data_IF_370802706966
#
_entry.id   IF_370802706966
#
_cell.length_a   1.000
_cell.length_b   1.000
_cell.length_c   1.000
_cell.angle_alpha   90.00
_cell.angle_beta   90.00
_cell.angle_gamma   90.00
#
_symmetry.space_group_name_H-M   'P 1'
#
loop_
_entity.id
_entity.type
_entity.pdbx_description
1 polymer ?
#
# COMPACT_ATOMS: atom_id res chain seq x y z
N UNK A 1 -31.99 62.19 20.98
CA UNK A 1 -30.75 61.26 21.86
C UNK A 1 -30.65 59.95 21.41
N UNK A 2 -29.53 59.74 20.66
CA UNK A 2 -29.38 58.29 19.77
C UNK A 2 -29.57 57.04 20.89
N UNK A 3 -30.04 56.06 20.18
CA UNK A 3 -29.76 54.80 20.47
C UNK A 3 -29.53 54.05 19.58
N UNK A 4 -28.33 53.52 19.53
CA UNK A 4 -27.47 53.03 18.15
C UNK A 4 -27.70 51.74 18.28
N UNK A 5 -28.08 51.29 17.10
CA UNK A 5 -28.74 49.84 16.56
C UNK A 5 -27.00 48.41 17.32
N UNK A 6 -27.47 47.44 16.80
CA UNK A 6 -26.50 46.25 16.89
C UNK A 6 -27.45 45.03 16.26
N UNK A 7 -27.01 45.25 14.98
CA UNK A 7 -28.06 44.27 14.49
C UNK A 7 -26.93 42.70 14.54
N UNK A 8 -27.27 41.94 15.34
CA UNK A 8 -26.21 40.42 15.41
C UNK A 8 -26.47 39.80 14.11
N UNK A 9 -25.75 39.89 12.93
CA UNK A 9 -24.99 38.84 12.04
C UNK A 9 -23.92 37.82 12.59
N UNK A 10 -25.12 36.46 12.68
CA UNK A 10 -24.15 35.46 12.92
C UNK A 10 -23.61 34.91 10.98
N UNK A 11 -22.84 35.25 11.21
CA UNK A 11 -21.60 34.43 10.18
C UNK A 11 -21.47 33.10 10.11
N UNK A 12 -22.25 32.10 9.93
CA UNK A 12 -21.99 30.92 10.07
C UNK A 12 -21.14 30.17 8.55
N UNK A 13 -19.97 30.33 9.36
CA UNK A 13 -18.40 29.73 8.39
C UNK A 13 -19.15 28.42 8.25
N UNK A 14 -19.87 27.91 6.85
CA UNK A 14 -19.47 27.08 6.29
C UNK A 14 -18.55 26.24 6.09
N UNK A 15 -17.97 25.55 6.97
CA UNK A 15 -16.59 24.73 7.15
C UNK A 15 -16.91 23.87 5.74
N UNK A 16 -16.17 24.41 4.52
CA UNK A 16 -15.95 23.72 3.49
C UNK A 16 -14.93 22.62 3.96
N UNK A 17 -15.70 20.87 4.18
CA UNK A 17 -14.83 20.12 4.28
C UNK A 17 -14.12 20.10 3.01
N UNK A 18 -12.65 20.66 2.94
CA UNK A 18 -11.86 20.50 2.08
C UNK A 18 -11.70 18.84 1.94
N UNK A 19 -12.47 17.83 1.12
CA UNK A 19 -12.25 16.81 0.78
C UNK A 19 -10.74 16.78 0.14
N UNK A 20 -9.78 16.77 1.34
CA UNK A 20 -8.07 16.31 0.94
C UNK A 20 -7.99 14.92 0.03
N UNK A 21 -7.58 15.54 -1.20
CA UNK A 21 -7.27 14.23 -2.21
C UNK A 21 -5.81 14.05 -1.58
N UNK A 22 -6.12 12.43 -0.87
CA UNK A 22 -5.70 11.59 0.24
C UNK A 22 -4.81 10.36 -0.54
N UNK A 23 -5.15 10.51 -2.01
CA UNK A 23 -4.95 9.17 -2.08
C UNK A 23 -4.14 9.41 -3.60
N UNK A 24 -3.03 9.05 -3.21
CA UNK A 24 -1.33 9.14 -4.63
C UNK A 24 -1.81 8.01 -5.17
N UNK A 25 -2.41 6.62 -5.23
CA UNK A 25 -1.88 5.38 -6.02
C UNK A 25 -3.38 5.16 -6.13
N UNK A 26 -4.42 5.00 -7.25
CA UNK A 26 -5.76 4.64 -7.17
C UNK A 26 -6.29 3.85 -8.80
N UNK A 27 -6.51 2.80 -8.65
CA UNK A 27 -6.35 2.29 -10.20
C UNK A 27 -5.00 1.02 -10.96
N UNK A 28 -5.85 0.81 -11.77
CA UNK A 28 -4.93 -0.41 -12.89
C UNK A 28 -4.19 0.64 -14.09
N UNK A 29 -3.19 0.84 -14.42
CA UNK A 29 -2.48 1.54 -15.35
C UNK A 29 -1.48 0.26 -16.25
N UNK A 30 -1.20 0.91 -17.70
CA UNK A 30 -0.21 -0.41 -18.34
C UNK A 30 -1.00 -1.57 -19.01
N UNK A 31 -1.60 -1.68 -20.07
CA UNK A 31 -2.23 -2.55 -20.34
C UNK A 31 -1.63 -4.10 -20.52
N UNK A 32 0.05 -3.87 -21.05
CA UNK A 32 0.82 -5.13 -20.99
C UNK A 32 1.75 -5.30 -19.50
N UNK A 33 1.85 -4.13 -18.60
CA UNK A 33 2.33 -3.77 -17.08
C UNK A 33 1.23 -4.77 -16.05
N UNK A 34 0.42 -3.71 -16.22
CA UNK A 34 -0.51 -4.03 -15.45
C UNK A 34 -0.06 -3.53 -13.61
N UNK A 35 0.47 -2.14 -13.66
CA UNK A 35 0.63 -1.63 -12.76
C UNK A 35 -0.17 -0.52 -11.81
N UNK A 36 0.03 -0.13 -10.51
CA UNK A 36 -1.05 0.49 -10.06
C UNK A 36 -0.60 2.54 -10.74
N UNK A 37 -2.33 2.88 -11.18
CA UNK A 37 -1.85 3.88 -11.62
C UNK A 37 -1.24 5.10 -10.42
N UNK A 38 -0.39 5.77 -10.67
CA UNK A 38 -0.13 7.20 -10.45
C UNK A 38 -1.10 8.50 -10.62
N UNK A 39 -2.10 8.73 -10.46
CA UNK A 39 -3.29 10.06 -11.40
C UNK A 39 -2.37 11.17 -10.58
N UNK A 40 -1.70 10.94 -9.63
CA UNK A 40 -1.32 12.11 -9.02
C UNK A 40 -2.75 12.37 -7.51
N UNK A 41 -2.73 13.54 -6.80
CA UNK A 41 -3.82 13.42 -5.68
C UNK A 41 -5.27 12.89 -6.22
N UNK A 42 -6.03 12.11 -6.20
CA UNK A 42 -7.00 12.09 -6.24
C UNK A 42 -8.26 11.69 -4.52
N UNK A 43 -9.23 11.98 -4.97
CA UNK A 43 -10.01 11.41 -3.82
C UNK A 43 -10.52 9.98 -3.63
N UNK A 44 -10.59 9.72 -2.31
CA UNK A 44 -11.01 7.87 -1.96
C UNK A 44 -12.60 7.92 -2.65
N UNK A 45 -12.35 6.39 -2.64
CA UNK A 45 -13.28 5.77 -3.59
C UNK A 45 -14.06 4.74 -2.09
N UNK A 46 -15.09 4.81 -2.61
CA UNK A 46 -16.21 3.62 -1.72
C UNK A 46 -15.45 2.27 -1.67
N UNK A 47 -15.36 1.52 -0.64
CA UNK A 47 -14.37 -0.09 -0.49
C UNK A 47 -15.89 -0.91 -1.15
N UNK A 48 -15.83 -1.65 -2.10
CA UNK A 48 -16.61 -2.31 -2.11
C UNK A 48 -16.09 -4.17 -1.42
N UNK A 49 -17.27 -4.67 -1.77
CA UNK A 49 -17.49 -5.99 -0.64
C UNK A 49 -16.09 -6.61 -0.96
N UNK A 50 -15.70 -6.94 -2.12
CA UNK A 50 -14.48 -8.01 -2.79
C UNK A 50 -13.08 -7.33 -1.90
N UNK A 51 -13.00 -6.29 -2.14
CA UNK A 51 -11.89 -5.66 -1.44
C UNK A 51 -12.34 -5.74 -0.01
N UNK A 52 -13.61 -5.30 0.51
CA UNK A 52 -13.73 -5.76 2.46
C UNK A 52 -13.05 -7.50 2.58
N UNK A 53 -13.86 -8.38 1.63
CA UNK A 53 -13.54 -9.16 2.01
C UNK A 53 -12.06 -9.48 2.20
N UNK A 54 -11.25 -9.58 1.03
CA UNK A 54 -9.64 -9.64 0.79
C UNK A 54 -8.76 -9.00 1.96
N UNK A 55 -9.24 -7.68 2.02
CA UNK A 55 -8.76 -6.49 2.85
C UNK A 55 -9.37 -6.37 3.92
N UNK A 56 -9.64 -7.62 4.42
CA UNK A 56 -10.30 -7.65 6.10
C UNK A 56 -10.45 -6.50 7.07
N UNK A 57 -9.43 -5.32 7.46
CA UNK A 57 -9.01 -4.07 8.30
C UNK A 57 -10.35 -2.91 7.34
N UNK A 58 -10.14 -2.74 6.27
CA UNK A 58 -10.91 -2.32 5.71
C UNK A 58 -12.40 -2.73 5.52
N UNK A 59 -13.39 -1.84 5.07
CA UNK A 59 -14.93 -2.34 5.40
C UNK A 59 -15.80 -1.65 4.15
N UNK A 60 -16.39 -2.73 3.91
CA UNK A 60 -17.27 -2.21 2.76
C UNK A 60 -18.19 -0.91 2.93
N UNK A 61 -18.26 -0.11 1.93
CA UNK A 61 -18.73 1.18 1.92
C UNK A 61 -18.28 2.34 2.60
N UNK A 62 -16.95 2.25 3.64
CA UNK A 62 -16.32 2.82 3.67
C UNK A 62 -15.40 3.31 2.64
N UNK A 63 -14.84 4.65 2.82
CA UNK A 63 -13.87 5.25 2.07
C UNK A 63 -12.57 4.26 2.32
N UNK A 64 -11.53 4.53 0.94
CA UNK A 64 -10.34 4.29 1.04
C UNK A 64 -10.11 4.42 -0.50
N UNK A 65 -8.58 4.22 -0.74
CA UNK A 65 -8.03 4.77 -1.91
C UNK A 65 -8.05 3.46 -2.63
N UNK A 66 -8.36 2.30 -2.75
CA UNK A 66 -7.97 1.07 -3.79
C UNK A 66 -9.60 0.58 -4.63
N UNK A 67 -9.08 0.36 -5.50
CA UNK A 67 -10.61 -0.46 -6.21
C UNK A 67 -10.61 -1.78 -5.85
N UNK A 68 -11.78 -2.43 -5.99
CA UNK A 68 -11.48 -3.88 -6.72
C UNK A 68 -10.53 -4.58 -7.57
N UNK A 69 -10.10 -3.98 -8.98
CA UNK A 69 -9.14 -4.07 -9.91
C UNK A 69 -7.61 -4.09 -9.18
N UNK A 70 -7.26 -3.35 -8.71
CA UNK A 70 -6.34 -3.41 -8.25
C UNK A 70 -5.94 -4.04 -7.31
N UNK A 71 -7.33 -4.90 -5.92
CA UNK A 71 -6.56 -5.33 -5.24
C UNK A 71 -6.49 -6.69 -6.13
N UNK A 72 -7.72 -7.38 -6.67
CA UNK A 72 -7.23 -8.10 -7.96
C UNK A 72 -5.84 -8.77 -8.09
N UNK A 73 -4.81 -7.37 -8.56
CA UNK A 73 -3.75 -7.35 -8.51
C UNK A 73 -2.94 -7.62 -7.62
N UNK A 74 -2.85 -7.05 -6.60
CA UNK A 74 -2.43 -7.63 -5.55
C UNK A 74 -2.73 -9.33 -4.93
N UNK A 75 -3.92 -9.27 -5.10
CA UNK A 75 -4.30 -10.73 -4.92
C UNK A 75 -3.46 -12.10 -5.82
N UNK A 76 -3.27 -11.40 -7.37
CA UNK A 76 -2.70 -12.31 -7.67
C UNK A 76 -1.11 -12.44 -8.11
N UNK A 77 -0.45 -10.99 -7.40
CA UNK A 77 0.91 -11.42 -6.88
C UNK A 77 1.35 -11.63 -5.82
N UNK A 78 0.34 -11.83 -4.77
CA UNK A 78 0.55 -12.57 -3.22
C UNK A 78 0.03 -13.63 -3.46
N UNK A 79 -0.16 -14.58 -4.55
CA UNK A 79 -0.48 -15.68 -4.63
C UNK A 79 0.41 -16.82 -4.72
N UNK A 80 1.61 -16.77 -5.36
CA UNK A 80 2.82 -17.18 -5.51
C UNK A 80 3.64 -17.13 -4.37
N UNK A 81 3.38 -16.15 -3.29
CA UNK A 81 3.84 -15.44 -1.98
C UNK A 81 3.46 -17.08 -0.54
N UNK A 82 1.52 -16.58 -1.19
CA UNK A 82 0.92 -17.79 -0.31
C UNK A 82 1.26 -19.54 -0.54
N UNK A 83 1.93 -19.69 -1.61
CA UNK A 83 2.52 -21.36 -2.18
C UNK A 83 3.62 -21.54 -1.65
N UNK A 84 4.35 -20.28 -1.47
CA UNK A 84 5.89 -20.50 -0.95
C UNK A 84 5.87 -20.44 0.60
N UNK A 85 5.05 -19.17 1.35
CA UNK A 85 5.27 -19.04 2.90
C UNK A 85 4.02 -19.74 3.63
N UNK A 86 3.17 -20.48 2.81
CA UNK A 86 1.97 -21.03 3.12
C UNK A 86 0.72 -20.08 3.80
N UNK A 87 0.25 -20.44 2.77
CA UNK A 87 -1.73 -19.20 2.64
C UNK A 87 -2.42 -18.82 4.54
N UNK A 88 -2.15 -19.59 5.08
CA UNK A 88 -2.19 -19.86 6.52
C UNK A 88 -1.53 -19.39 7.07
N UNK A 89 0.01 -18.53 6.98
CA UNK A 89 0.71 -18.53 7.83
C UNK A 89 0.30 -17.21 8.43
N UNK A 90 1.53 -17.20 9.43
CA UNK A 90 1.43 -15.15 10.26
C UNK A 90 1.99 -14.40 9.09
N UNK A 91 3.15 -15.08 8.30
CA UNK A 91 3.80 -14.28 7.25
C UNK A 91 2.98 -13.87 6.16
N UNK A 92 2.19 -14.81 5.47
CA UNK A 92 1.41 -14.90 4.42
C UNK A 92 0.11 -13.27 5.21
N UNK A 93 -0.14 -13.74 5.90
CA UNK A 93 -1.22 -12.51 6.79
C UNK A 93 -0.87 -11.06 7.10
N UNK A 94 0.70 -11.03 7.62
CA UNK A 94 1.48 -9.69 7.44
C UNK A 94 1.45 -8.96 6.28
N UNK A 95 2.04 -10.05 4.92
CA UNK A 95 2.29 -9.46 3.82
C UNK A 95 1.02 -9.19 3.72
N UNK A 96 0.26 -9.86 3.76
CA UNK A 96 -1.32 -9.18 3.06
C UNK A 96 -1.66 -7.79 3.41
N UNK A 97 -1.73 -7.91 4.80
CA UNK A 97 -1.99 -6.64 5.63
C UNK A 97 -0.88 -5.53 4.81
N UNK A 98 -0.38 -5.85 4.74
CA UNK A 98 1.22 -4.54 4.20
C UNK A 98 0.61 -3.87 3.36
N UNK A 99 -0.04 -5.26 2.15
CA UNK A 99 -0.10 -4.58 0.87
C UNK A 99 -1.71 -3.93 0.87
N UNK A 100 -2.27 -4.64 1.75
CA UNK A 100 -3.72 -3.90 1.28
C UNK A 100 -3.65 -2.20 2.29
N UNK A 101 -2.74 -2.29 3.21
CA UNK A 101 -2.63 -0.79 4.16
C UNK A 101 -2.08 -0.07 2.57
N UNK A 102 -0.95 -0.59 2.22
CA UNK A 102 -0.07 0.22 1.25
C UNK A 102 -1.12 0.93 0.07
N UNK A 103 -2.17 -0.24 -0.37
CA UNK A 103 -3.23 0.46 -1.42
C UNK A 103 -4.55 0.88 -0.76
N UNK A 104 -5.21 0.50 0.47
CA UNK A 104 -6.28 0.87 0.77
C UNK A 104 -6.45 2.20 1.64
N UNK A 105 -5.51 2.63 2.26
CA UNK A 105 -5.16 3.47 3.57
C UNK A 105 -6.00 4.89 3.58
N UNK A 106 -6.48 5.19 3.30
CA UNK A 106 -7.12 6.71 3.45
C UNK A 106 -6.00 8.06 3.04
N UNK A 107 -5.35 8.35 3.99
CA UNK A 107 -3.84 8.85 4.36
C UNK A 107 -3.00 8.01 3.63
N UNK A 108 -3.21 8.32 2.17
CA UNK A 108 -1.57 7.20 1.51
C UNK A 108 -0.97 8.12 1.76
N UNK A 109 -1.18 9.23 1.11
CA UNK A 109 -0.22 10.34 0.74
C UNK A 109 0.56 11.10 2.02
N UNK A 110 0.75 10.54 3.12
CA UNK A 110 1.30 10.77 4.34
C UNK A 110 2.48 9.62 4.32
N UNK A 111 2.22 8.28 3.52
CA UNK A 111 3.35 7.31 3.89
C UNK A 111 3.98 6.78 2.66
N UNK A 112 3.59 7.54 1.31
CA UNK A 112 3.58 7.05 0.06
C UNK A 112 3.70 8.32 -0.88
N UNK A 113 5.37 8.32 -0.53
CA UNK A 113 5.90 9.65 -2.23
C UNK A 113 7.07 9.02 -2.92
N UNK A 114 7.91 10.23 -3.42
CA UNK A 114 8.60 9.51 -4.28
C UNK A 114 8.46 9.16 -5.23
N UNK A 115 6.92 9.06 -5.92
CA UNK A 115 6.46 8.38 -7.18
C UNK A 115 7.03 8.93 -8.74
N UNK A 116 7.51 8.12 -9.11
CA UNK A 116 8.10 8.05 -10.20
C UNK A 116 7.34 7.35 -11.44
N UNK A 117 5.96 8.20 -11.98
CA UNK A 117 4.97 7.57 -13.35
C UNK A 117 5.75 7.00 -14.85
N UNK A 118 5.41 5.98 -15.67
CA UNK A 118 5.58 5.98 -16.78
C UNK A 118 4.72 7.05 -17.38
N UNK A 119 5.26 7.38 -18.84
CA UNK A 119 4.27 8.01 -20.32
C UNK A 119 2.65 7.35 -20.17
N UNK A 120 2.28 5.80 -19.35
CA UNK A 120 0.72 5.46 -19.43
C UNK A 120 0.54 6.41 -17.83
N UNK A 121 1.14 6.94 -17.13
CA UNK A 121 0.98 6.72 -15.67
C UNK A 121 1.25 6.04 -15.05
N UNK A 122 1.42 4.36 -15.39
CA UNK A 122 1.90 3.57 -13.81
C UNK A 122 2.74 3.74 -13.61
N UNK A 123 2.93 3.90 -12.24
CA UNK A 123 3.72 4.26 -10.75
C UNK A 123 5.09 2.40 -10.85
N UNK A 124 6.15 3.15 -11.33
CA UNK A 124 7.41 2.37 -11.78
C UNK A 124 8.22 2.13 -10.39
N UNK A 125 8.56 3.39 -9.66
CA UNK A 125 8.84 4.07 -8.53
C UNK A 125 8.41 4.44 -7.57
N UNK A 126 8.74 4.15 -6.76
CA UNK A 126 8.04 4.54 -5.06
C UNK A 126 8.65 4.78 -4.11
N UNK A 127 8.31 5.64 -3.16
CA UNK A 127 8.72 5.37 -1.60
C UNK A 127 8.29 5.09 -0.64
N UNK A 128 8.53 4.29 0.38
CA UNK A 128 6.99 3.86 1.34
C UNK A 128 7.31 3.42 2.41
N UNK A 129 6.56 4.73 3.68
CA UNK A 129 7.42 4.80 4.85
C UNK A 129 6.44 3.01 5.62
N UNK A 130 7.33 2.43 6.19
CA UNK A 130 6.67 0.92 7.25
C UNK A 130 7.49 1.14 8.93
N UNK A 131 6.51 1.25 9.68
CA UNK A 131 7.00 1.29 11.12
C UNK A 131 7.84 -0.45 11.43
N UNK A 132 9.34 -0.16 11.75
CA UNK A 132 10.26 -0.79 12.23
C UNK A 132 9.66 -1.85 12.94
N UNK A 133 9.30 -1.53 13.52
CA UNK A 133 8.68 -3.13 14.79
C UNK A 133 7.50 -4.26 13.52
N UNK A 134 6.51 -3.35 12.30
CA UNK A 134 6.20 -4.10 11.83
C UNK A 134 7.16 -5.03 10.74
N UNK A 135 8.28 -4.28 10.43
CA UNK A 135 9.18 -4.92 9.68
C UNK A 135 9.99 -6.36 10.20
N UNK A 136 10.29 -5.71 11.56
CA UNK A 136 10.84 -6.71 12.45
C UNK A 136 9.81 -8.61 12.55
N UNK A 137 8.69 -7.46 12.80
CA UNK A 137 7.31 -8.67 13.22
C UNK A 137 7.00 -9.78 11.81
N UNK A 138 7.43 -9.17 10.63
CA UNK A 138 6.77 -9.60 9.15
C UNK A 138 8.38 -10.46 9.00
N UNK A 139 9.21 -10.03 9.38
CA UNK A 139 10.72 -11.15 9.18
C UNK A 139 10.47 -12.21 9.99
N UNK A 140 10.19 -11.78 11.21
CA UNK A 140 10.26 -13.29 12.14
C UNK A 140 9.24 -14.05 12.02
N UNK A 141 7.67 -13.69 11.43
CA UNK A 141 6.90 -14.63 11.03
C UNK A 141 7.49 -15.15 9.97
N UNK A 142 8.25 -15.18 9.16
CA UNK A 142 8.98 -15.46 7.91
C UNK A 142 10.06 -16.45 8.03
N UNK A 143 11.05 -15.64 8.58
CA UNK A 143 12.52 -16.22 8.76
C UNK A 143 12.46 -17.49 8.34
N UNK A 144 11.98 -18.42 9.06
CA UNK A 144 12.13 -20.29 9.53
C UNK A 144 10.89 -20.74 8.55
N UNK A 145 10.18 -19.95 7.61
CA UNK A 145 9.40 -21.01 6.67
C UNK A 145 10.52 -21.41 6.31
N UNK A 146 10.01 -23.04 5.87
CA UNK A 146 10.92 -23.57 4.31
C UNK A 146 9.83 -24.42 3.67
N UNK A 147 10.31 -24.20 2.29
CA UNK A 147 9.60 -24.72 1.17
C UNK A 147 10.86 -25.99 0.57
N UNK A 148 10.57 -26.94 0.93
CA UNK A 148 11.75 -28.04 -0.51
C UNK A 148 12.94 -28.13 0.91
N UNK A 149 12.55 -28.24 2.42
CA UNK A 149 13.78 -27.83 3.41
C UNK A 149 14.67 -26.65 3.29
N UNK A 150 14.40 -25.85 2.42
CA UNK A 150 14.73 -24.10 1.91
C UNK A 150 14.07 -23.36 2.66
N UNK A 151 15.18 -22.65 3.35
CA UNK A 151 14.36 -21.44 4.09
C UNK A 151 14.20 -20.17 2.74
N UNK A 152 12.49 -20.06 2.84
CA UNK A 152 12.09 -19.58 1.53
C UNK A 152 13.15 -17.99 1.61
N UNK A 153 13.00 -17.23 2.81
CA UNK A 153 13.24 -15.90 3.34
C UNK A 153 14.98 -16.00 2.48
N UNK A 154 15.32 -16.21 2.58
CA UNK A 154 17.22 -16.61 1.99
C UNK A 154 16.57 -16.87 0.55
N UNK A 155 15.71 -16.91 -0.09
CA UNK A 155 15.39 -16.84 -1.79
C UNK A 155 14.74 -15.65 -2.06
N UNK A 156 14.30 -14.94 -0.51
CA UNK A 156 13.92 -13.70 -1.06
C UNK A 156 15.06 -12.62 -1.44
N UNK A 157 16.17 -13.08 0.46
CA UNK A 157 16.66 -11.77 0.34
C UNK A 157 18.30 -12.06 -0.95
N UNK A 158 18.40 -10.51 -1.75
CA UNK A 158 19.09 -10.83 -2.82
C UNK A 158 20.60 -10.74 -1.98
N UNK A 159 20.53 -10.03 -1.23
CA UNK A 159 21.93 -9.59 -0.70
C UNK A 159 22.90 -10.37 0.94
N UNK A 160 23.40 -10.49 1.35
CA UNK A 160 23.62 -11.76 2.72
C UNK A 160 24.31 -10.33 3.60
N UNK A 161 23.88 -10.47 5.07
CA UNK A 161 22.91 -11.85 5.68
C UNK A 161 21.83 -11.19 5.31
N UNK A 162 20.51 -12.35 5.53
CA UNK A 162 19.33 -12.32 5.11
C UNK A 162 18.58 -11.78 6.80
N UNK A 163 18.53 -10.25 6.97
CA UNK A 163 17.74 -9.21 8.23
C UNK A 163 16.68 -9.11 7.10
N UNK A 164 15.80 -8.42 8.68
CA UNK A 164 14.77 -8.08 8.62
C UNK A 164 14.93 -7.10 6.91
N UNK A 165 15.56 -6.01 7.36
CA UNK A 165 16.09 -4.77 6.32
C UNK A 165 16.24 -5.30 5.14
N UNK A 166 17.21 -6.48 4.80
CA UNK A 166 17.27 -7.10 3.57
C UNK A 166 16.46 -7.05 3.36
N UNK A 167 15.41 -8.60 3.81
CA UNK A 167 14.17 -9.07 3.51
C UNK A 167 13.09 -8.23 3.25
N UNK A 168 12.80 -7.13 3.73
CA UNK A 168 11.89 -6.38 2.93
C UNK A 168 12.17 -4.97 1.90
N UNK A 169 13.47 -4.90 2.17
CA UNK A 169 14.27 -4.32 0.67
C UNK A 169 14.56 -4.66 -0.85
N UNK A 170 14.35 -6.55 -0.41
CA UNK A 170 14.19 -7.37 -1.35
C UNK A 170 12.95 -7.83 -2.09
N UNK A 171 11.81 -7.38 -0.79
CA UNK A 171 10.57 -7.90 -1.54
C UNK A 171 10.56 -6.47 -2.56
N UNK A 172 10.49 -5.11 -2.15
CA UNK A 172 10.39 -4.24 -2.90
C UNK A 172 11.31 -4.21 -4.23
N UNK A 173 12.23 -4.83 -3.91
CA UNK A 173 13.46 -4.37 -5.15
C UNK A 173 12.71 -5.15 -6.99
N UNK A 174 12.71 -3.76 -7.83
CA UNK A 174 11.92 -4.60 -8.85
C UNK A 174 12.74 -5.10 -9.79
N UNK A 175 12.79 -5.91 -10.52
CA UNK A 175 13.33 -7.04 -11.96
C UNK A 175 14.07 -6.57 -12.50
N UNK A 176 13.96 -4.80 -12.88
CA UNK A 176 15.29 -4.50 -13.54
C UNK A 176 16.28 -4.15 -12.50
N UNK A 177 16.27 -3.74 -11.18
CA UNK A 177 17.59 -3.87 -10.22
C UNK A 177 17.42 -5.77 -9.65
N UNK A 178 17.24 -6.39 -10.23
CA UNK A 178 17.54 -8.06 -9.67
C UNK A 178 16.72 -8.32 -9.28
N UNK A 179 15.49 -7.56 -8.38
CA UNK A 179 14.80 -8.13 -7.70
C UNK A 179 13.33 -9.30 -8.26
N UNK A 180 12.01 -8.95 -8.05
CA UNK A 180 11.08 -9.68 -7.94
C UNK A 180 10.01 -8.92 -7.97
N UNK A 181 9.82 -7.69 -7.72
CA UNK A 181 8.98 -6.92 -7.48
C UNK A 181 8.48 -6.32 -8.73
N UNK A 182 6.86 -6.30 -8.73
CA UNK A 182 6.57 -5.80 -10.46
C UNK A 182 7.29 -4.41 -11.19
N UNK A 183 7.24 -3.49 -9.56
CA UNK A 183 7.84 -1.80 -9.61
C UNK A 183 8.83 -2.03 -8.11
N UNK A 184 9.86 -0.60 -8.53
CA UNK A 184 10.73 -0.46 -7.70
C UNK A 184 9.54 0.54 -6.32
N UNK A 185 9.69 -0.46 -5.33
CA UNK A 185 9.04 0.33 -3.96
C UNK A 185 10.12 0.45 -2.82
N UNK A 186 10.63 1.36 -2.59
CA UNK A 186 12.05 1.90 -1.72
C UNK A 186 11.33 1.92 -0.16
N UNK A 187 11.17 0.81 0.87
CA UNK A 187 10.79 0.86 2.01
C UNK A 187 11.95 1.84 2.84
N UNK A 188 11.42 2.72 3.21
CA UNK A 188 12.07 3.58 4.24
C UNK A 188 11.06 2.94 5.81
N UNK A 189 12.41 2.88 6.55
CA UNK A 189 11.68 2.74 8.27
C UNK A 189 11.77 4.05 8.76
N UNK A 190 10.39 3.97 9.82
CA UNK A 190 10.20 4.83 10.27
C UNK A 190 10.19 4.52 11.84
#
# INVERSE_FOLDING_TARGET
MMLKGLVFGTIFLMMIASTKASCVLQGVCGKSTQHVCFPGHVSTVKISDEVASYCSKFSEGKEGCCTTEQIELVKKGLKKVGFYFGKHSKCFKLMKEMFCKFHCRKDQDEVIYDIVPDSDNSAVSMTVELEEDFVEDLFDACKDIKFLSVRVANRVCLRKPCDAKEFIRSLGTSKENGGRSPMQINFKLV
#
